data_IF_416073545356
#
_entry.id   IF_416073545356
#
_cell.length_a   1.000
_cell.length_b   1.000
_cell.length_c   1.000
_cell.angle_alpha   90.00
_cell.angle_beta   90.00
_cell.angle_gamma   90.00
#
_symmetry.space_group_name_H-M   'P 1'
#
loop_
_entity.id
_entity.type
_entity.pdbx_description
1 polymer ?
#
# COMPACT_ATOMS: atom_id res chain seq x y z
N UNK A 1 -23.58 10.13 -0.55
CA UNK A 1 -23.02 9.01 -0.79
C UNK A 1 -21.17 9.37 -1.43
N UNK A 2 -21.12 8.80 -0.40
CA UNK A 2 -18.81 8.74 -0.37
C UNK A 2 -18.58 8.28 -1.66
N UNK A 3 -17.10 8.69 -2.28
CA UNK A 3 -16.99 8.22 -3.26
C UNK A 3 -15.32 7.18 -2.66
N UNK A 4 -14.96 6.09 -2.79
CA UNK A 4 -14.08 5.91 -2.34
C UNK A 4 -12.88 5.83 -3.87
N UNK A 5 -11.69 5.99 -3.69
CA UNK A 5 -11.06 6.08 -4.68
C UNK A 5 -9.68 5.41 -4.20
N UNK A 6 -9.35 4.54 -5.29
CA UNK A 6 -8.31 3.63 -4.82
C UNK A 6 -7.17 4.01 -5.87
N UNK A 7 -5.90 4.43 -5.16
CA UNK A 7 -4.61 4.92 -5.89
C UNK A 7 -3.28 3.87 -5.64
N UNK A 8 -3.05 3.63 -7.11
CA UNK A 8 -1.60 2.71 -6.95
C UNK A 8 -0.27 3.91 -6.87
N UNK A 9 0.50 3.37 -5.87
CA UNK A 9 2.28 4.00 -5.97
C UNK A 9 3.37 3.43 -6.16
N UNK A 10 3.98 3.64 -7.07
CA UNK A 10 4.81 2.93 -7.22
C UNK A 10 6.25 3.75 -6.62
N UNK A 11 7.35 3.46 -5.88
CA UNK A 11 8.75 4.17 -5.36
C UNK A 11 9.23 2.58 -5.60
N UNK A 12 10.64 3.29 -5.18
CA UNK A 12 12.22 2.47 -4.81
C UNK A 12 12.66 1.84 -5.86
N UNK A 13 12.35 2.07 -7.30
CA UNK A 13 13.38 1.76 -8.58
C UNK A 13 14.53 2.14 -8.89
N UNK A 14 14.73 3.66 -7.87
CA UNK A 14 16.36 4.18 -8.22
C UNK A 14 17.52 3.06 -6.77
N UNK A 15 16.95 2.68 -6.56
CA UNK A 15 16.79 1.42 -5.12
C UNK A 15 17.36 -0.04 -5.73
N UNK A 16 16.75 0.02 -6.82
CA UNK A 16 16.69 -1.20 -7.36
C UNK A 16 15.70 -2.26 -6.50
N UNK A 17 14.81 -1.78 -5.61
CA UNK A 17 13.56 -2.78 -5.12
C UNK A 17 12.29 -2.10 -5.60
N UNK A 18 12.11 -1.65 -6.68
CA UNK A 18 10.36 -1.67 -7.06
C UNK A 18 9.53 -1.92 -6.04
N UNK A 19 8.52 -1.47 -5.45
CA UNK A 19 7.50 -1.48 -4.76
C UNK A 19 6.07 -0.80 -4.92
N UNK A 20 5.40 -1.55 -4.82
CA UNK A 20 3.92 -0.93 -4.93
C UNK A 20 3.15 -0.41 -3.61
N UNK A 21 2.46 0.22 -3.47
CA UNK A 21 1.73 0.85 -2.32
C UNK A 21 0.60 1.05 -2.94
N UNK A 22 -0.78 0.41 -2.40
CA UNK A 22 -2.32 0.74 -2.71
C UNK A 22 -2.86 1.68 -1.45
N UNK A 23 -3.72 2.55 -2.12
CA UNK A 23 -4.26 3.76 -1.26
C UNK A 23 -5.39 3.60 -1.52
N UNK A 24 -6.52 3.27 -0.60
CA UNK A 24 -7.73 3.62 -0.60
C UNK A 24 -8.24 4.86 0.22
N UNK A 25 -8.71 5.83 -0.42
CA UNK A 25 -8.66 7.39 0.05
C UNK A 25 -10.59 7.56 0.40
N UNK A 26 -10.95 7.49 1.51
CA UNK A 26 -12.12 7.66 1.50
C UNK A 26 -13.29 8.89 1.82
N UNK A 27 -13.82 9.60 0.86
CA UNK A 27 -14.12 11.07 0.43
C UNK A 27 -15.74 11.48 0.88
N UNK A 28 -16.16 11.98 1.68
CA UNK A 28 -17.43 12.57 1.63
C UNK A 28 -17.39 14.15 1.25
N UNK A 29 -17.85 14.25 0.11
CA UNK A 29 -18.13 15.47 -0.60
C UNK A 29 -16.74 15.95 -0.91
N UNK A 30 -15.98 16.80 -0.17
CA UNK A 30 -14.47 17.41 -0.41
C UNK A 30 -13.73 17.01 0.49
N UNK A 31 -14.38 16.64 1.57
CA UNK A 31 -13.51 15.82 2.55
C UNK A 31 -13.26 14.64 2.78
N UNK A 32 -11.80 14.15 2.74
CA UNK A 32 -11.23 13.10 3.22
C UNK A 32 -11.50 12.68 4.42
N UNK A 33 -12.23 11.80 5.06
CA UNK A 33 -12.48 11.36 6.07
C UNK A 33 -12.00 10.14 6.54
N UNK A 34 -10.92 9.28 5.75
CA UNK A 34 -10.21 8.51 6.66
C UNK A 34 -9.10 7.91 4.87
N UNK A 35 -7.85 7.32 5.51
CA UNK A 35 -7.09 6.44 4.68
C UNK A 35 -6.54 5.35 4.76
N UNK A 36 -6.69 4.05 3.89
CA UNK A 36 -6.43 2.54 4.26
C UNK A 36 -5.14 2.46 3.17
N UNK A 37 -3.87 1.82 3.50
CA UNK A 37 -3.21 2.12 2.97
C UNK A 37 -2.74 0.74 3.08
N UNK A 38 -1.92 -0.83 1.74
CA UNK A 38 -1.86 -2.12 1.80
C UNK A 38 -0.85 -1.71 0.54
N UNK A 39 -0.41 -3.17 0.83
CA UNK A 39 0.59 -3.58 -0.46
C UNK A 39 0.73 -5.06 -0.51
N UNK A 40 1.19 -5.61 -1.73
CA UNK A 40 1.75 -7.00 -2.21
C UNK A 40 2.63 -7.29 -1.56
N UNK A 41 2.83 -8.69 -1.03
CA UNK A 41 4.00 -8.70 0.01
C UNK A 41 4.39 -10.58 -0.83
N UNK A 42 5.40 -10.81 -0.64
CA UNK A 42 5.91 -11.80 -1.31
C UNK A 42 7.20 -12.25 -0.02
N UNK A 43 6.66 -13.69 0.54
CA UNK A 43 7.96 -14.40 1.39
C UNK A 43 9.12 -14.92 0.12
N UNK A 44 10.13 -14.73 0.64
CA UNK A 44 10.84 -15.08 0.18
C UNK A 44 11.64 -15.83 0.70
N UNK A 45 12.06 -15.98 1.51
CA UNK A 45 13.15 -17.05 2.44
C UNK A 45 12.14 -16.92 3.71
N UNK A 46 12.17 -18.38 4.19
CA UNK A 46 11.76 -18.73 5.36
C UNK A 46 13.01 -19.76 6.21
N UNK A 47 13.04 -19.05 7.18
CA UNK A 47 14.46 -19.61 8.04
C UNK A 47 13.63 -19.67 9.94
N UNK A 48 14.20 -21.11 10.08
CA UNK A 48 14.10 -21.61 11.36
C UNK A 48 15.37 -21.23 12.20
N UNK A 49 15.15 -20.77 13.38
CA UNK A 49 16.50 -20.29 14.09
C UNK A 49 16.12 -21.39 15.56
N UNK A 50 17.24 -22.10 15.62
CA UNK A 50 17.50 -22.46 17.31
C UNK A 50 17.83 -21.34 17.96
N UNK A 51 17.37 -21.04 19.26
CA UNK A 51 17.45 -20.93 20.84
C UNK A 51 18.81 -21.23 20.95
#
# INVERSE_FOLDING_TARGET
>A
MGRDHTIVMEQGYSMKKPSEIIVELMVEGQEVIGVKVGGKVLNLLEKEMEI
#
